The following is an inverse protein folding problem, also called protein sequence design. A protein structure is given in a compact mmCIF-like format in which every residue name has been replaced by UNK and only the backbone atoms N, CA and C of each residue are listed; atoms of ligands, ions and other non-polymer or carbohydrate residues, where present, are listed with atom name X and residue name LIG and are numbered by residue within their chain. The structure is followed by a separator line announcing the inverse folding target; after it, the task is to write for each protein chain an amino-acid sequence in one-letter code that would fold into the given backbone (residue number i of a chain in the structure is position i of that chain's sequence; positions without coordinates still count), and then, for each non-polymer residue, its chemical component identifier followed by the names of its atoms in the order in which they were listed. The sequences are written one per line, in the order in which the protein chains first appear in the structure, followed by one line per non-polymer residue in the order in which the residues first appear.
data_IF_997099070891
#
_entry.id   IF_997099070891
#
_cell.length_a   1.000
_cell.length_b   1.000
_cell.length_c   1.000
_cell.angle_alpha   90.00
_cell.angle_beta   90.00
_cell.angle_gamma   90.00
#
_symmetry.space_group_name_H-M   'P 1'
#
loop_
_entity.id
_entity.type
_entity.pdbx_description
1 polymer ?
#
# COMPACT_ATOMS: atom_id res chain seq x y z
N UNK A 1 -28.34 -34.87 -16.95
CA UNK A 1 -27.89 -34.31 -15.67
C UNK A 1 -26.61 -34.92 -14.87
N UNK A 2 -25.90 -34.26 -14.12
CA UNK A 2 -24.16 -34.89 -13.97
C UNK A 2 -24.91 -35.70 -12.15
N UNK A 3 -24.86 -36.99 -12.37
CA UNK A 3 -25.11 -37.49 -11.23
C UNK A 3 -24.71 -36.98 -9.34
N UNK A 4 -25.21 -36.47 -8.88
CA UNK A 4 -24.50 -35.80 -7.96
C UNK A 4 -24.49 -36.63 -6.44
N UNK A 5 -23.87 -36.28 -5.84
CA UNK A 5 -23.06 -36.89 -4.43
C UNK A 5 -24.66 -36.94 -3.40
N UNK A 6 -24.97 -38.03 -3.20
CA UNK A 6 -25.82 -38.32 -1.96
C UNK A 6 -25.33 -37.53 -0.38
N UNK A 7 -24.14 -37.49 -0.28
CA UNK A 7 -23.64 -36.59 0.79
C UNK A 7 -23.91 -34.80 0.81
N UNK A 8 -24.42 -34.75 -0.77
CA UNK A 8 -24.47 -33.57 -1.10
C UNK A 8 -25.38 -32.11 0.34
N UNK A 9 -25.31 -31.51 0.89
CA UNK A 9 -26.41 -30.69 1.90
C UNK A 9 -26.90 -32.00 2.79
N UNK A 10 -25.63 -32.65 3.14
CA UNK A 10 -26.17 -34.05 4.43
C UNK A 10 -25.25 -33.29 5.64
N UNK A 11 -26.32 -33.60 6.70
CA UNK A 11 -26.30 -32.60 7.96
C UNK A 11 -25.14 -33.66 8.58
N UNK A 12 -24.79 -34.90 8.29
CA UNK A 12 -23.88 -35.87 8.86
C UNK A 12 -22.71 -35.24 9.33
N UNK A 13 -22.17 -35.19 10.24
CA UNK A 13 -20.55 -34.52 10.14
C UNK A 13 -20.21 -35.30 10.13
N UNK A 14 -19.98 -37.16 10.17
CA UNK A 14 -19.07 -37.82 10.08
C UNK A 14 -18.21 -37.88 8.60
N UNK A 15 -18.94 -37.04 7.80
CA UNK A 15 -18.74 -36.78 6.76
C UNK A 15 -17.33 -35.63 6.20
N UNK A 16 -17.15 -34.71 7.13
CA UNK A 16 -16.02 -34.25 7.24
C UNK A 16 -14.91 -34.08 8.73
N UNK A 17 -15.66 -34.77 9.78
CA UNK A 17 -14.45 -35.25 10.80
C UNK A 17 -15.34 -36.37 11.76
N UNK A 18 -14.79 -37.63 11.01
CA UNK A 18 -15.07 -39.31 11.27
C UNK A 18 -14.35 -39.23 12.92
N UNK A 19 -13.18 -38.53 13.12
CA UNK A 19 -12.43 -39.13 14.20
C UNK A 19 -13.56 -38.71 15.31
N UNK A 20 -14.14 -37.32 15.60
CA UNK A 20 -15.00 -36.62 16.58
C UNK A 20 -16.33 -37.40 16.47
N UNK A 21 -16.86 -38.20 15.15
CA UNK A 21 -17.99 -38.76 15.08
C UNK A 21 -18.68 -39.77 16.35
N UNK A 22 -20.27 -39.62 16.13
CA UNK A 22 -20.41 -41.00 17.04
C UNK A 22 -20.83 -42.52 15.87
N UNK A 23 -20.29 -43.48 16.33
CA UNK A 23 -20.30 -44.52 14.97
C UNK A 23 -21.43 -45.15 14.53
N UNK A 24 -22.85 -44.40 15.29
CA UNK A 24 -23.81 -44.51 13.87
C UNK A 24 -24.02 -43.52 12.66
N UNK A 25 -23.21 -42.44 13.59
CA UNK A 25 -23.27 -41.40 12.04
C UNK A 25 -21.92 -42.18 11.10
N UNK A 26 -21.08 -42.49 11.91
CA UNK A 26 -20.11 -43.20 10.57
C UNK A 26 -20.84 -44.34 9.67
N UNK A 27 -21.36 -45.44 10.70
CA UNK A 27 -21.72 -46.04 9.69
C UNK A 27 -23.18 -45.54 8.55
N UNK A 28 -24.07 -44.72 9.10
CA UNK A 28 -24.59 -44.39 7.92
C UNK A 28 -24.40 -43.79 7.45
N UNK A 29 -22.72 -42.83 7.10
CA UNK A 29 -21.81 -42.48 6.29
C UNK A 29 -21.83 -43.35 5.07
N UNK A 30 -21.15 -44.24 5.77
CA UNK A 30 -20.22 -45.30 5.22
C UNK A 30 -21.66 -46.12 4.18
N UNK A 31 -22.85 -46.31 4.86
CA UNK A 31 -23.70 -46.86 3.77
C UNK A 31 -24.13 -45.99 2.86
N UNK A 32 -24.41 -44.90 3.01
CA UNK A 32 -24.60 -43.48 2.18
C UNK A 32 -23.54 -43.69 0.83
N UNK A 33 -22.51 -43.99 1.50
CA UNK A 33 -21.32 -43.91 0.28
C UNK A 33 -21.14 -44.79 -0.72
N UNK A 34 -21.83 -46.31 0.15
CA UNK A 34 -21.61 -47.62 -0.53
C UNK A 34 -22.84 -47.51 -2.07
N UNK A 35 -24.06 -46.66 -1.93
CA UNK A 35 -24.90 -46.66 -2.95
C UNK A 35 -24.91 -45.43 -3.77
N UNK A 36 -23.76 -44.59 -3.52
CA UNK A 36 -22.98 -43.41 -4.13
C UNK A 36 -22.66 -43.20 -5.62
N UNK A 37 -24.20 -42.69 -7.06
CA UNK A 37 -23.60 -42.88 -7.76
C UNK A 37 -22.21 -42.53 -8.78
N UNK A 38 -21.57 -41.52 -7.47
CA UNK A 38 -20.53 -40.81 -7.98
C UNK A 38 -18.98 -41.40 -7.31
N UNK A 39 -19.23 -42.75 -6.70
CA UNK A 39 -18.44 -43.29 -5.27
C UNK A 39 -17.13 -43.23 -6.04
N UNK A 40 -17.26 -43.79 -7.29
CA UNK A 40 -15.30 -44.21 -7.96
C UNK A 40 -14.91 -42.78 -8.74
N UNK A 41 -15.53 -41.65 -9.14
CA UNK A 41 -15.49 -40.53 -9.06
C UNK A 41 -14.86 -39.61 -7.98
N UNK A 42 -15.39 -39.88 -6.81
CA UNK A 42 -15.11 -39.34 -5.87
C UNK A 42 -13.76 -40.14 -4.69
N UNK A 43 -13.70 -41.56 -5.46
CA UNK A 43 -12.53 -41.78 -4.80
C UNK A 43 -10.97 -41.43 -5.79
N UNK A 44 -11.60 -41.17 -6.80
CA UNK A 44 -10.38 -40.27 -7.63
C UNK A 44 -9.77 -39.55 -7.07
N UNK A 45 -10.88 -38.33 -6.80
CA UNK A 45 -11.03 -36.78 -5.98
C UNK A 45 -9.95 -37.03 -4.79
N UNK A 46 -10.62 -37.86 -4.14
CA UNK A 46 -10.06 -38.29 -2.82
C UNK A 46 -8.81 -39.15 -2.57
N UNK A 47 -8.42 -39.72 -3.31
CA UNK A 47 -6.81 -40.15 -3.79
C UNK A 47 -5.88 -38.87 -4.26
N UNK A 48 -6.02 -37.80 -4.95
CA UNK A 48 -5.15 -36.39 -5.00
C UNK A 48 -5.91 -35.41 -4.28
N UNK A 49 -6.58 -35.55 -3.17
CA UNK A 49 -7.41 -34.26 -2.46
C UNK A 49 -6.07 -33.74 -1.92
N UNK A 50 -4.98 -34.65 -1.26
CA UNK A 50 -3.87 -33.19 -0.53
C UNK A 50 -2.43 -33.48 -1.33
N UNK A 51 -2.42 -33.41 -3.28
CA UNK A 51 -1.49 -33.25 -3.70
C UNK A 51 -1.53 -31.96 -3.83
N UNK A 52 0.11 -31.73 -3.60
CA UNK A 52 0.86 -30.35 -3.72
C UNK A 52 0.56 -29.71 -4.83
N UNK A 53 0.46 -27.90 -4.96
CA UNK A 53 0.40 -27.27 -6.22
C UNK A 53 1.90 -27.29 -7.27
N UNK A 54 2.61 -27.72 -6.51
CA UNK A 54 4.21 -27.94 -6.80
C UNK A 54 4.65 -29.37 -8.16
N UNK A 55 3.23 -29.94 -7.56
CA UNK A 55 3.56 -31.56 -8.22
C UNK A 55 4.29 -32.31 -7.42
N UNK A 56 5.33 -32.18 -6.49
CA UNK A 56 6.47 -32.53 -5.50
C UNK A 56 5.94 -33.64 -4.86
N UNK A 57 4.23 -33.58 -4.76
CA UNK A 57 3.84 -35.06 -3.00
C UNK A 57 2.31 -34.86 -3.66
N UNK A 58 2.25 -36.26 -3.74
CA UNK A 58 0.94 -37.27 -3.94
C UNK A 58 0.36 -37.80 -2.72
N UNK A 59 -1.07 -37.00 -2.40
CA UNK A 59 -1.43 -37.46 -1.26
C UNK A 59 -3.45 -37.51 -0.87
N UNK A 60 -3.32 -38.63 -0.13
CA UNK A 60 -5.15 -38.74 -0.14
C UNK A 60 -5.67 -37.51 0.69
N UNK A 61 -7.17 -37.72 0.30
CA UNK A 61 -7.66 -37.21 1.52
C UNK A 61 -7.33 -37.58 3.03
N UNK A 62 -7.53 -36.44 4.24
CA UNK A 62 -7.65 -36.67 5.64
C UNK A 62 -8.37 -36.40 6.39
N UNK A 63 -8.86 -36.77 7.59
CA UNK A 63 -10.18 -36.25 8.33
C UNK A 63 -11.89 -36.52 7.66
N UNK A 64 -11.74 -37.46 6.76
CA UNK A 64 -13.00 -37.08 5.98
C UNK A 64 -13.29 -38.22 5.64
N UNK A 65 -14.71 -38.22 5.57
CA UNK A 65 -14.91 -39.87 4.93
C UNK A 65 -15.34 -39.77 3.03
N UNK A 66 -14.66 -40.33 2.50
CA UNK A 66 -14.76 -40.30 0.94
C UNK A 66 -14.70 -41.69 0.14
N UNK A 67 -15.66 -41.57 -0.77
CA UNK A 67 -15.82 -43.19 -1.35
C UNK A 67 -16.25 -44.49 -0.62
N UNK A 68 -17.12 -43.94 0.80
CA UNK A 68 -17.11 -45.21 1.54
C UNK A 68 -15.80 -45.77 2.43
N UNK A 69 -14.51 -44.89 2.74
CA UNK A 69 -13.46 -45.00 3.43
C UNK A 69 -13.16 -43.51 4.45
N UNK A 70 -12.85 -43.94 5.86
CA UNK A 70 -12.93 -42.91 6.67
C UNK A 70 -11.05 -42.83 5.99
N UNK A 71 -11.01 -41.75 5.43
CA UNK A 71 -9.33 -41.04 4.99
C UNK A 71 -8.65 -40.69 6.34
N UNK A 72 -7.47 -41.54 6.48
CA UNK A 72 -6.53 -40.70 7.53
C UNK A 72 -5.17 -40.46 7.00
N UNK A 73 -5.11 -40.22 5.56
CA UNK A 73 -3.82 -39.41 5.31
C UNK A 73 -3.04 -40.68 4.98
N UNK A 74 -3.12 -41.97 5.18
CA UNK A 74 -1.91 -42.56 5.17
C UNK A 74 -1.77 -43.65 3.77
N UNK A 75 -0.99 -44.70 3.99
CA UNK A 75 -0.53 -45.30 2.22
C UNK A 75 -1.77 -46.26 2.65
N UNK A 76 -2.46 -46.68 3.72
CA UNK A 76 -3.65 -47.78 3.49
C UNK A 76 -4.51 -47.23 2.92
N UNK A 77 -5.15 -45.61 3.44
CA UNK A 77 -5.85 -45.19 2.92
C UNK A 77 -6.00 -44.71 0.80
N UNK A 78 -4.55 -44.09 0.54
CA UNK A 78 -4.10 -44.27 -0.82
C UNK A 78 -4.77 -45.63 -1.12
N UNK A 79 -4.29 -46.86 -0.70
CA UNK A 79 -4.32 -48.50 -1.43
C UNK A 79 -6.16 -48.15 -1.59
N UNK A 80 -6.87 -47.97 -0.57
CA UNK A 80 -8.12 -48.50 -0.38
C UNK A 80 -9.20 -47.80 -1.50
N UNK A 81 -8.47 -46.48 -1.71
CA UNK A 81 -9.42 -45.19 -2.65
C UNK A 81 -8.90 -45.78 -4.62
N UNK A 82 -7.96 -45.73 -4.35
CA UNK A 82 -7.24 -46.48 -5.31
C UNK A 82 -7.92 -47.80 -6.02
N UNK A 83 -8.27 -49.08 -5.57
CA UNK A 83 -9.04 -49.79 -5.59
C UNK A 83 -10.48 -49.68 -5.70
N UNK A 84 -11.07 -48.52 -5.03
CA UNK A 84 -12.13 -48.31 -5.14
C UNK A 84 -12.75 -47.10 -6.50
N UNK A 85 -11.47 -46.35 -7.03
CA UNK A 85 -11.37 -45.53 -8.37
C UNK A 85 -10.99 -46.66 -9.48
N UNK A 86 -10.41 -47.69 -9.37
CA UNK A 86 -10.16 -49.12 -10.21
C UNK A 86 -8.68 -48.13 -11.10
N UNK A 87 -7.93 -47.41 -10.23
CA UNK A 87 -6.81 -47.12 -11.11
C UNK A 87 -5.07 -47.58 -9.92
N UNK A 88 -4.08 -47.32 -10.69
CA UNK A 88 -3.37 -47.78 -9.61
C UNK A 88 -3.13 -47.00 -8.36
N UNK A 89 -2.27 -47.58 -7.24
CA UNK A 89 -1.79 -46.71 -5.94
C UNK A 89 -0.54 -45.39 -6.75
N UNK A 90 -0.53 -44.23 -6.50
CA UNK A 90 0.26 -43.46 -7.14
C UNK A 90 1.70 -44.05 -6.49
N UNK A 91 3.01 -44.07 -7.58
CA UNK A 91 4.06 -44.57 -6.98
C UNK A 91 5.16 -43.76 -6.08
N UNK A 92 4.34 -42.44 -5.95
CA UNK A 92 5.29 -41.51 -5.13
C UNK A 92 4.30 -41.04 -4.07
N UNK A 93 3.71 -41.70 -3.23
CA UNK A 93 3.32 -41.42 -1.74
C UNK A 93 4.22 -40.91 -1.19
N UNK A 94 3.89 -39.47 -0.81
CA UNK A 94 4.89 -38.76 0.44
C UNK A 94 3.85 -38.52 1.24
N UNK A 95 4.16 -38.92 2.69
CA UNK A 95 2.85 -38.29 4.06
C UNK A 95 3.65 -36.82 4.06
N UNK A 96 2.69 -35.91 4.32
CA UNK A 96 2.61 -34.34 4.46
C UNK A 96 3.83 -34.19 5.58
N UNK A 97 4.82 -33.79 5.39
CA UNK A 97 6.44 -33.52 6.07
C UNK A 97 5.47 -32.84 7.21
N UNK A 98 5.83 -32.78 8.67
CA UNK A 98 5.24 -32.36 9.98
C UNK A 98 5.54 -30.88 9.31
N UNK A 99 4.62 -29.93 9.58
CA UNK A 99 4.08 -28.57 9.63
C UNK A 99 5.71 -28.06 10.46
N UNK A 100 6.80 -27.35 10.10
CA UNK A 100 7.67 -26.97 11.03
C UNK A 100 7.21 -26.29 12.11
N UNK A 101 7.62 -26.54 13.56
CA UNK A 101 7.54 -26.22 14.78
C UNK A 101 7.55 -24.67 14.79
N UNK A 102 7.37 -23.72 15.14
CA UNK A 102 7.46 -22.48 15.29
C UNK A 102 8.27 -22.65 16.66
N UNK A 103 9.50 -21.45 16.19
CA UNK A 103 10.00 -21.48 17.75
C UNK A 103 9.37 -20.58 19.00
N UNK A 104 9.97 -21.32 19.83
CA UNK A 104 9.23 -20.33 21.22
C UNK A 104 9.50 -19.18 21.20
N UNK A 105 10.19 -18.44 20.91
CA UNK A 105 11.23 -17.01 21.20
C UNK A 105 11.07 -16.46 19.62
N UNK A 106 11.03 -15.09 19.91
CA UNK A 106 11.18 -13.75 18.64
C UNK A 106 12.62 -14.79 17.84
N UNK A 107 12.76 -14.66 16.84
CA UNK A 107 13.90 -14.70 15.88
C UNK A 107 14.61 -13.46 15.96
N UNK A 108 14.52 -12.34 16.63
CA UNK A 108 15.52 -11.22 16.75
C UNK A 108 15.84 -10.55 17.83
N UNK A 109 14.87 -10.57 19.04
CA UNK A 109 14.84 -10.20 20.34
C UNK A 109 15.31 -11.63 21.55
N UNK A 110 14.51 -12.64 20.65
CA UNK A 110 14.79 -13.78 21.57
C UNK A 110 13.85 -13.83 22.63
N UNK A 111 12.89 -13.02 22.90
CA UNK A 111 11.70 -12.69 23.99
C UNK A 111 11.10 -14.18 23.65
N UNK A 112 10.03 -14.69 24.85
CA UNK A 112 9.01 -15.68 24.41
C UNK A 112 8.06 -15.19 24.03
N UNK A 113 7.27 -16.01 22.83
CA UNK A 113 6.28 -15.39 22.19
C UNK A 113 4.90 -16.20 22.54
N UNK A 114 4.19 -15.41 23.08
CA UNK A 114 2.46 -15.19 23.26
C UNK A 114 1.77 -15.69 21.90
N UNK A 115 0.82 -16.63 21.97
CA UNK A 115 -0.52 -16.24 21.01
C UNK A 115 -0.88 -15.08 21.19
N UNK A 116 -1.32 -14.81 19.81
CA UNK A 116 -1.98 -13.40 19.44
C UNK A 116 -2.85 -13.36 20.10
N UNK A 117 -3.38 -12.78 20.76
CA UNK A 117 -4.48 -11.69 21.61
C UNK A 117 -5.22 -10.80 21.11
N UNK A 118 -6.56 -10.37 21.23
CA UNK A 118 -7.10 -9.10 21.35
C UNK A 118 -6.57 -8.48 22.51
N UNK A 119 -6.65 -9.10 23.90
CA UNK A 119 -6.07 -8.56 25.42
C UNK A 119 -5.19 -8.80 25.42
N UNK A 120 -4.22 -7.35 25.67
CA UNK A 120 -2.70 -7.34 25.86
C UNK A 120 -2.63 -7.73 27.23
N UNK A 121 -3.47 -7.73 27.99
CA UNK A 121 -3.43 -8.00 29.73
C UNK A 121 -2.95 -9.04 29.66
N UNK A 122 -3.38 -10.02 29.30
CA UNK A 122 -3.52 -11.90 29.36
C UNK A 122 -2.02 -12.11 28.59
N UNK A 123 -0.77 -11.54 28.22
CA UNK A 123 0.52 -11.48 27.91
C UNK A 123 1.32 -11.65 29.38
N UNK A 124 1.77 -12.73 29.79
CA UNK A 124 2.38 -12.75 31.16
C UNK A 124 3.94 -11.50 30.62
N UNK A 125 4.25 -11.59 32.07
CA UNK A 125 5.37 -10.69 31.94
C UNK A 125 6.25 -11.02 31.33
N UNK A 126 7.41 -10.41 30.48
CA UNK A 126 8.62 -10.84 30.06
C UNK A 126 8.09 -11.20 28.30
N UNK A 127 7.07 -11.71 28.31
CA UNK A 127 6.55 -12.27 26.73
C UNK A 127 6.24 -11.16 25.88
N UNK A 128 6.24 -11.46 25.01
CA UNK A 128 5.78 -10.40 23.06
C UNK A 128 4.95 -11.01 22.52
N UNK A 129 3.40 -10.92 21.89
CA UNK A 129 2.50 -10.93 21.10
C UNK A 129 3.67 -11.36 19.93
N UNK A 130 3.12 -12.62 19.21
CA UNK A 130 3.42 -13.31 18.19
C UNK A 130 2.72 -12.31 17.06
N UNK A 131 3.34 -12.35 15.70
CA UNK A 131 3.28 -12.02 14.89
C UNK A 131 2.97 -12.36 13.77
N UNK A 132 4.74 -13.24 13.03
CA UNK A 132 4.09 -14.21 12.00
C UNK A 132 5.70 -15.16 11.96
N UNK A 133 5.85 -16.23 11.88
CA UNK A 133 6.60 -16.93 11.60
C UNK A 133 8.15 -16.99 12.30
N UNK A 134 7.35 -16.79 13.58
CA UNK A 134 8.09 -16.83 15.17
C UNK A 134 8.86 -15.34 14.89
N UNK A 135 8.19 -14.36 14.64
CA UNK A 135 8.54 -12.82 14.84
C UNK A 135 7.48 -12.38 15.48
N UNK A 136 7.95 -11.30 16.76
CA UNK A 136 6.95 -10.84 17.61
C UNK A 136 6.45 -9.08 16.91
N UNK A 137 5.76 -9.27 17.12
CA UNK A 137 5.07 -7.65 16.83
C UNK A 137 5.94 -6.28 17.23
N UNK A 138 6.96 -6.52 17.96
CA UNK A 138 7.91 -4.95 18.53
C UNK A 138 9.18 -5.39 16.60
N UNK A 139 9.09 -6.55 16.75
CA UNK A 139 10.57 -6.98 15.73
C UNK A 139 9.89 -7.23 14.08
N UNK A 140 8.58 -6.45 14.07
CA UNK A 140 8.21 -6.36 12.26
C UNK A 140 9.50 -5.19 11.03
N UNK A 141 10.18 -4.50 11.71
CA UNK A 141 11.34 -4.53 10.79
C UNK A 141 12.02 -4.83 10.47
N UNK A 142 12.51 -5.78 11.52
CA UNK A 142 14.07 -6.88 11.26
C UNK A 142 12.95 -8.13 10.44
N UNK A 143 11.91 -8.61 11.13
CA UNK A 143 11.49 -9.67 9.76
C UNK A 143 10.79 -8.95 8.48
N UNK A 144 10.75 -8.05 8.30
CA UNK A 144 10.36 -7.38 7.05
C UNK A 144 11.62 -6.86 6.20
N UNK A 145 12.96 -7.18 6.82
CA UNK A 145 14.26 -7.56 6.68
C UNK A 145 14.73 -8.70 6.02
N UNK A 146 14.29 -9.55 6.84
CA UNK A 146 14.88 -10.93 6.73
C UNK A 146 14.00 -11.61 5.51
N UNK A 147 12.48 -10.94 5.70
CA UNK A 147 11.57 -11.66 4.31
C UNK A 147 12.24 -10.64 3.32
N UNK A 148 12.57 -9.70 2.94
CA UNK A 148 13.22 -9.23 1.79
C UNK A 148 14.32 -9.55 1.53
N UNK A 149 15.56 -9.66 2.05
CA UNK A 149 16.62 -10.39 1.70
C UNK A 149 16.28 -12.31 1.11
N UNK A 150 15.22 -12.97 1.30
CA UNK A 150 14.88 -14.33 0.74
C UNK A 150 14.06 -13.90 -0.26
N UNK A 151 13.67 -12.80 -0.80
CA UNK A 151 12.91 -13.06 -2.07
C UNK A 151 13.80 -12.55 -3.13
N UNK A 152 13.79 -13.34 -3.97
CA UNK A 152 14.80 -13.25 -5.15
C UNK A 152 13.49 -13.09 -6.49
N UNK A 153 13.83 -12.54 -7.48
CA UNK A 153 12.59 -12.65 -8.55
C UNK A 153 12.20 -14.13 -8.89
N UNK A 154 13.71 -15.22 -8.32
CA UNK A 154 13.49 -17.08 -9.08
C UNK A 154 12.58 -17.00 -7.45
N UNK A 155 12.67 -16.96 -6.46
CA UNK A 155 11.89 -17.37 -5.73
C UNK A 155 11.00 -16.48 -4.73
N UNK A 156 9.98 -15.78 -5.83
CA UNK A 156 9.18 -14.44 -5.30
C UNK A 156 8.31 -15.12 -4.03
N UNK A 157 8.11 -14.00 -3.00
CA UNK A 157 7.44 -14.18 -1.79
C UNK A 157 5.76 -14.97 -1.82
N UNK A 158 6.14 -15.99 -1.67
CA UNK A 158 4.24 -16.77 -2.25
C UNK A 158 4.16 -17.23 -3.01
N UNK A 159 3.16 -18.24 -3.41
CA UNK A 159 2.91 -18.58 -4.67
C UNK A 159 1.84 -17.29 -5.34
N UNK A 160 2.89 -16.73 -6.29
CA UNK A 160 1.97 -16.07 -7.57
C UNK A 160 1.05 -16.81 -8.18
N UNK A 161 0.07 -17.04 -7.30
CA UNK A 161 -1.15 -17.56 -8.40
C UNK A 161 -1.59 -17.15 -9.44
N UNK A 162 -1.57 -17.54 -10.96
CA UNK A 162 -2.07 -17.45 -11.81
C UNK A 162 -3.76 -17.32 -11.34
N UNK A 163 -4.08 -17.67 -10.27
CA UNK A 163 -5.22 -17.88 -9.90
C UNK A 163 -5.72 -16.59 -8.98
N UNK A 164 -4.78 -15.48 -9.06
CA UNK A 164 -5.61 -14.07 -8.61
C UNK A 164 -7.23 -13.96 -9.51
N UNK A 165 -7.51 -14.93 -9.82
CA UNK A 165 -8.72 -14.52 -10.82
C UNK A 165 -9.40 -13.37 -10.34
N UNK A 166 -9.96 -12.76 -9.18
CA UNK A 166 -10.23 -12.08 -8.88
C UNK A 166 -9.72 -10.39 -9.17
N UNK A 167 -8.12 -10.08 -9.30
CA UNK A 167 -7.79 -8.96 -9.72
C UNK A 167 -7.28 -9.03 -11.44
N UNK A 168 -7.16 -10.48 -12.13
CA UNK A 168 -7.32 -10.34 -13.29
C UNK A 168 -8.12 -11.16 -14.23
N UNK A 169 -9.83 -11.31 -13.48
CA UNK A 169 -10.45 -11.39 -14.51
C UNK A 169 -10.75 -10.72 -15.73
N UNK A 170 -10.82 -10.88 -16.70
CA UNK A 170 -10.99 -9.90 -18.02
C UNK A 170 -12.26 -8.61 -17.78
N UNK A 171 -13.06 -9.07 -17.09
CA UNK A 171 -14.38 -8.35 -16.90
C UNK A 171 -13.88 -7.29 -15.76
N UNK A 172 -13.01 -7.68 -14.99
CA UNK A 172 -12.40 -6.92 -14.16
C UNK A 172 -11.48 -5.75 -14.24
N UNK A 173 -10.81 -6.26 -15.67
CA UNK A 173 -9.86 -5.21 -16.26
C UNK A 173 -10.73 -4.23 -17.17
N UNK A 174 -11.61 -4.60 -17.72
CA UNK A 174 -12.56 -4.21 -18.68
C UNK A 174 -13.04 -2.91 -17.54
N UNK A 175 -13.74 -3.55 -17.19
CA UNK A 175 -14.47 -2.65 -15.41
C UNK A 175 -13.36 -1.37 -15.27
N UNK A 176 -12.00 -1.54 -15.09
CA UNK A 176 -11.31 -0.91 -14.40
C UNK A 176 -10.84 0.14 -15.77
N UNK A 177 -10.57 -0.36 -17.10
CA UNK A 177 -10.25 0.45 -17.98
C UNK A 177 -11.53 1.52 -18.39
N UNK A 178 -12.91 1.11 -17.99
CA UNK A 178 -14.09 1.58 -18.47
C UNK A 178 -13.82 2.57 -17.05
N UNK A 179 -13.66 2.42 -16.49
CA UNK A 179 -13.37 3.86 -14.84
C UNK A 179 -12.21 4.61 -15.22
N UNK A 180 -11.24 4.14 -15.49
CA UNK A 180 -9.91 5.12 -16.01
C UNK A 180 -10.55 5.72 -17.17
N UNK A 181 -10.93 5.49 -18.01
CA UNK A 181 -11.66 6.45 -19.10
C UNK A 181 -12.57 7.31 -18.66
N UNK A 182 -13.24 7.19 -18.03
CA UNK A 182 -14.48 8.15 -17.42
C UNK A 182 -13.88 9.20 -16.21
N UNK A 183 -12.66 8.19 -15.53
CA UNK A 183 -11.64 9.34 -14.95
C UNK A 183 -11.50 11.01 -16.21
N UNK A 184 -10.28 9.98 -17.06
CA UNK A 184 -9.76 10.76 -17.85
C UNK A 184 -11.03 11.31 -18.86
N UNK A 185 -12.22 11.06 -18.83
CA UNK A 185 -13.05 12.18 -19.82
C UNK A 185 -14.08 13.30 -19.03
N UNK A 186 -13.35 12.80 -17.78
CA UNK A 186 -14.18 13.61 -16.69
C UNK A 186 -12.75 14.64 -16.42
N UNK A 187 -11.85 14.86 -16.62
CA UNK A 187 -10.77 15.52 -16.20
C UNK A 187 -10.84 16.50 -17.32
N UNK A 188 -10.96 15.93 -18.71
CA UNK A 188 -11.11 16.56 -19.74
C UNK A 188 -11.95 17.63 -20.11
N UNK A 189 -13.56 17.00 -19.33
CA UNK A 189 -14.26 17.86 -19.35
C UNK A 189 -14.04 19.25 -17.90
N UNK A 190 -13.79 18.53 -16.97
CA UNK A 190 -13.11 19.73 -16.40
C UNK A 190 -12.35 20.72 -16.12
N UNK A 191 -11.52 20.46 -17.41
CA UNK A 191 -10.31 21.15 -17.82
C UNK A 191 -10.95 22.23 -18.92
N UNK A 192 -11.61 21.68 -18.93
CA UNK A 192 -12.92 22.85 -20.56
C UNK A 192 -13.45 23.80 -19.47
N UNK A 193 -13.77 23.86 -18.24
CA UNK A 193 -14.49 24.54 -17.28
C UNK A 193 -12.97 25.45 -16.64
N UNK A 194 -12.10 25.08 -16.57
CA UNK A 194 -10.85 25.40 -15.76
C UNK A 194 -10.48 24.86 -14.53
N UNK A 195 -10.77 23.32 -14.67
CA UNK A 195 -10.19 22.48 -13.40
C UNK A 195 -9.30 21.63 -13.49
N UNK A 196 -8.13 22.58 -13.85
CA UNK A 196 -6.26 21.72 -14.84
C UNK A 196 -5.56 21.34 -13.12
N UNK A 197 -6.08 21.74 -12.14
CA UNK A 197 -4.57 21.26 -11.37
C UNK A 197 -5.62 20.06 -10.10
N UNK A 198 -4.18 19.23 -10.13
CA UNK A 198 -4.95 18.20 -9.11
C UNK A 198 -4.38 18.79 -7.90
N UNK A 199 -4.71 18.21 -6.68
CA UNK A 199 -4.20 18.38 -5.00
C UNK A 199 -3.39 18.49 -4.85
N UNK A 200 -2.04 17.53 -5.52
CA UNK A 200 -0.89 18.21 -5.19
C UNK A 200 0.47 18.98 -6.53
N UNK A 201 -0.77 19.30 -7.23
CA UNK A 201 -0.19 20.71 -8.69
C UNK A 201 -1.09 21.90 -7.85
N UNK A 202 -1.76 21.96 -7.23
CA UNK A 202 -2.12 23.16 -6.65
C UNK A 202 -2.19 23.17 -4.81
N UNK A 203 -1.22 22.23 -4.25
CA UNK A 203 -0.29 22.49 -3.38
C UNK A 203 1.07 22.97 -3.41
N UNK A 204 1.67 22.66 -4.89
CA UNK A 204 3.15 22.85 -5.01
C UNK A 204 2.48 24.46 -5.10
N UNK A 205 1.55 25.20 -6.27
CA UNK A 205 1.99 26.65 -6.66
C UNK A 205 1.59 27.05 -5.22
N UNK A 206 0.65 26.41 -4.54
CA UNK A 206 0.30 27.43 -3.00
C UNK A 206 1.64 27.14 -2.46
N UNK A 207 2.37 26.20 -2.45
CA UNK A 207 2.98 26.24 -1.53
C UNK A 207 2.81 25.92 0.51
N UNK A 208 1.24 25.29 0.35
CA UNK A 208 0.34 25.10 1.75
C UNK A 208 0.36 23.53 2.00
N UNK A 209 -0.15 22.79 2.74
CA UNK A 209 -0.23 21.49 3.09
C UNK A 209 -1.32 21.37 2.71
N UNK A 210 -1.74 19.89 2.25
CA UNK A 210 -2.60 19.78 1.47
C UNK A 210 -4.70 20.09 2.15
N UNK A 211 -4.56 19.96 3.41
CA UNK A 211 -5.58 20.34 4.45
C UNK A 211 -5.84 21.50 4.45
N UNK A 212 -5.02 22.63 3.81
CA UNK A 212 -5.09 24.08 3.58
C UNK A 212 -6.26 24.25 2.62
N UNK A 213 -5.91 23.40 1.34
CA UNK A 213 -6.87 23.51 0.42
C UNK A 213 -8.09 22.73 0.72
N UNK A 214 -8.49 22.27 1.19
CA UNK A 214 -9.52 21.43 2.05
C UNK A 214 -10.19 22.45 2.83
N UNK A 215 -9.75 23.14 3.26
CA UNK A 215 -9.98 24.45 4.60
C UNK A 215 -10.35 25.41 4.14
N UNK A 216 -9.87 25.85 3.00
CA UNK A 216 -9.93 27.18 1.59
C UNK A 216 -11.17 26.77 0.42
N UNK A 217 -11.23 25.42 0.16
CA UNK A 217 -12.87 24.96 -0.63
C UNK A 217 -13.87 25.28 0.29
N UNK A 218 -13.62 24.96 2.03
CA UNK A 218 -14.90 24.87 2.53
C UNK A 218 -14.94 26.23 2.76
N UNK A 219 -14.29 27.02 2.97
CA UNK A 219 -14.65 28.58 3.07
C UNK A 219 -14.88 29.43 1.86
N UNK A 220 -15.09 28.46 1.14
CA UNK A 220 -15.11 29.32 -0.61
C UNK A 220 -14.53 29.98 -1.26
N UNK A 221 -13.37 29.72 -0.80
CA UNK A 221 -11.65 30.35 -1.41
C UNK A 221 -11.53 30.16 -2.40
N UNK A 222 -11.97 28.69 -2.89
CA UNK A 222 -11.99 27.68 -3.71
C UNK A 222 -12.92 27.03 -4.14
N UNK A 223 -13.36 26.82 -5.68
CA UNK A 223 -13.77 25.58 -5.85
C UNK A 223 -13.45 24.32 -6.70
N UNK A 224 -14.00 23.11 -6.17
CA UNK A 224 -13.02 22.13 -6.90
C UNK A 224 -13.98 21.32 -7.29
N UNK A 225 -13.72 20.25 -8.11
CA UNK A 225 -14.49 19.25 -8.39
C UNK A 225 -13.93 18.13 -8.06
N UNK A 226 -14.80 16.68 -8.11
CA UNK A 226 -14.47 15.37 -7.81
C UNK A 226 -14.29 14.54 -9.34
N UNK A 227 -13.23 13.80 -9.06
CA UNK A 227 -12.91 12.95 -10.76
C UNK A 227 -13.76 11.82 -10.05
N UNK A 228 -14.49 11.17 -10.61
CA UNK A 228 -15.25 9.81 -11.06
C UNK A 228 -14.05 8.88 -10.79
N UNK A 229 -14.42 7.94 -9.44
CA UNK A 229 -13.81 6.58 -9.82
C UNK A 229 -12.59 7.12 -8.64
N UNK A 230 -12.19 8.11 -8.67
CA UNK A 230 -11.13 8.16 -7.76
C UNK A 230 -11.15 8.53 -5.98
N UNK A 231 -10.55 7.71 -5.21
CA UNK A 231 -10.96 8.35 -4.23
C UNK A 231 -10.43 9.76 -3.02
N UNK A 232 -9.49 10.11 -3.94
CA UNK A 232 -9.12 11.13 -3.75
C UNK A 232 -8.44 12.42 -4.98
N UNK A 233 -9.07 12.00 -6.00
CA UNK A 233 -9.43 13.09 -7.22
C UNK A 233 -9.99 13.77 -6.95
N UNK A 234 -9.46 15.52 -6.47
CA UNK A 234 -10.24 16.84 -6.71
C UNK A 234 -9.48 16.93 -7.42
N UNK A 235 -9.58 18.40 -8.72
CA UNK A 235 -9.38 19.59 -9.45
C UNK A 235 -9.63 20.36 -8.82
N UNK A 236 -9.18 21.66 -8.80
CA UNK A 236 -8.85 23.16 -8.78
C UNK A 236 -8.63 23.36 -10.18
N UNK A 237 -9.47 24.78 -10.09
CA UNK A 237 -8.65 26.01 -11.02
C UNK A 237 -7.27 26.98 -10.50
N UNK A 238 -6.74 26.98 -11.79
CA UNK A 238 -5.17 27.82 -11.34
C UNK A 238 -5.51 29.39 -11.14
N UNK A 239 -6.68 29.63 -12.05
CA UNK A 239 -7.36 31.12 -11.54
C UNK A 239 -7.05 31.10 -10.03
N UNK A 240 -7.87 30.52 -9.27
CA UNK A 240 -8.09 30.77 -7.85
C UNK A 240 -7.01 30.36 -7.08
N UNK A 241 -6.11 29.40 -7.06
CA UNK A 241 -5.06 29.10 -7.06
C UNK A 241 -3.83 30.25 -6.92
N UNK A 242 -3.58 30.32 -8.16
CA UNK A 242 -2.63 31.99 -8.10
C UNK A 242 -3.26 33.13 -7.73
N UNK A 243 -4.41 33.53 -7.69
CA UNK A 243 -5.04 34.57 -6.71
C UNK A 243 -4.96 34.80 -5.53
N UNK A 244 -4.65 33.22 -4.74
CA UNK A 244 -4.68 32.81 -3.66
C UNK A 244 -2.86 33.07 -2.94
N UNK A 245 -2.36 33.12 -4.27
CA UNK A 245 -0.99 33.48 -3.95
C UNK A 245 -0.32 34.63 -3.59
N UNK A 246 0.18 34.96 -2.09
CA UNK A 246 0.44 36.79 -1.86
C UNK A 246 1.36 37.20 -3.22
N UNK A 247 1.38 38.24 -3.72
CA UNK A 247 2.49 38.98 -4.74
C UNK A 247 3.63 38.71 -3.84
N UNK A 248 5.03 38.48 -4.53
CA UNK A 248 6.19 37.56 -4.07
C UNK A 248 6.91 39.01 -3.45
N UNK A 249 7.27 38.57 -2.42
CA UNK A 249 7.63 39.86 -1.23
C UNK A 249 8.91 40.67 -1.99
N UNK A 250 9.32 40.63 -3.21
CA UNK A 250 10.09 41.93 -3.72
C UNK A 250 8.70 42.88 -4.46
N UNK A 251 8.03 42.69 -4.75
CA UNK A 251 6.83 43.20 -5.27
C UNK A 251 6.36 44.33 -4.19
N UNK A 252 5.63 43.92 -3.31
CA UNK A 252 5.49 43.96 -1.81
C UNK A 252 6.45 44.88 -1.25
N UNK A 253 7.50 45.03 -1.38
CA UNK A 253 8.72 45.87 -0.90
C UNK A 253 8.90 47.23 -1.48
N UNK A 254 9.19 46.91 -3.25
CA UNK A 254 8.75 47.84 -4.18
C UNK A 254 7.54 48.65 -4.08
N UNK A 255 6.64 48.47 -3.94
CA UNK A 255 5.46 49.16 -3.39
C UNK A 255 5.81 50.04 -2.30
N UNK A 256 6.54 49.94 -1.54
CA UNK A 256 7.01 50.51 -0.35
C UNK A 256 8.31 51.45 -0.55
N UNK A 257 9.02 51.52 -1.93
CA UNK A 257 9.69 51.91 -1.53
C UNK A 257 11.36 51.17 -1.61
N UNK A 258 11.53 49.86 -1.14
CA UNK A 258 12.26 49.24 -0.95
C UNK A 258 12.72 48.10 -2.20
N UNK A 259 13.32 48.81 -3.10
CA UNK A 259 13.92 47.92 -4.21
C UNK A 259 14.85 47.15 -4.27
N UNK A 260 15.89 47.19 -3.29
CA UNK A 260 16.73 46.46 -3.15
C UNK A 260 17.01 45.10 -2.35
N UNK A 261 17.42 43.98 -2.65
CA UNK A 261 18.29 42.80 -2.16
C UNK A 261 18.94 43.33 -1.13
N UNK A 262 19.33 42.37 -0.52
CA UNK A 262 20.97 42.60 0.49
C UNK A 262 22.00 42.28 -0.73
N UNK A 263 21.49 41.76 -1.66
CA UNK A 263 23.08 41.50 -2.33
C UNK A 263 22.76 42.12 -3.54
N UNK A 264 21.97 42.86 -4.03
CA UNK A 264 21.56 44.04 -4.94
C UNK A 264 22.13 45.15 -4.60
N UNK A 265 21.94 45.45 -3.06
CA UNK A 265 22.55 46.71 -2.47
C UNK A 265 24.19 46.63 -1.98
N UNK A 266 24.51 45.30 -1.41
CA UNK A 266 26.17 44.92 -1.80
C UNK A 266 26.75 45.09 -3.15
N UNK A 267 26.05 45.02 -4.62
CA UNK A 267 26.18 45.13 -5.35
C UNK A 267 26.32 46.67 -6.00
N UNK A 268 25.44 47.55 -5.80
CA UNK A 268 24.74 48.83 -5.46
C UNK A 268 26.74 49.63 -5.06
N UNK A 269 26.15 49.15 -3.65
CA UNK A 269 27.78 49.77 -2.63
C UNK A 269 28.84 49.89 -3.57
N UNK A 270 29.25 48.67 -4.39
CA UNK A 270 30.65 47.89 -4.52
C UNK A 270 31.32 47.23 -3.70
N UNK A 271 30.90 47.23 -2.64
CA UNK A 271 31.21 45.95 -1.81
C UNK A 271 30.95 44.89 -1.64
N UNK A 272 31.91 43.98 -0.76
CA UNK A 272 31.82 42.61 -0.45
C UNK A 272 30.35 42.33 0.41
N UNK A 273 29.50 41.53 0.11
CA UNK A 273 28.02 40.97 0.79
C UNK A 273 28.02 41.38 2.01
N UNK A 274 29.17 40.62 2.95
CA UNK A 274 29.34 40.77 4.14
C UNK A 274 29.65 41.96 5.26
N UNK A 275 30.38 42.74 4.19
CA UNK A 275 30.42 44.47 4.63
C UNK A 275 29.26 44.62 4.64
N UNK A 276 28.17 44.62 3.66
CA UNK A 276 27.05 45.11 3.85
C UNK A 276 26.49 44.67 4.70
N UNK A 277 25.93 43.33 5.28
CA UNK A 277 25.29 43.06 6.12
C UNK A 277 25.71 43.29 7.77
N UNK A 278 26.91 43.18 7.76
CA UNK A 278 27.14 43.71 8.81
C UNK A 278 26.96 44.78 9.46
N UNK A 279 26.95 46.40 8.54
CA UNK A 279 26.36 47.76 8.69
C UNK A 279 24.74 47.54 8.49
N UNK A 280 24.43 46.58 7.61
CA UNK A 280 22.33 46.38 7.91
C UNK A 280 22.31 45.88 9.55
N UNK A 281 22.64 44.99 9.49
CA UNK A 281 22.53 44.37 11.24
C UNK A 281 22.99 45.26 12.48
N UNK A 282 23.57 46.41 12.11
CA UNK A 282 24.47 47.52 12.97
C UNK A 282 23.06 48.51 12.48
N UNK A 283 22.16 48.39 12.14
CA UNK A 283 20.45 49.28 11.84
C UNK A 283 21.46 50.69 11.21
N UNK A 284 22.37 50.47 10.09
CA UNK A 284 22.75 51.79 9.70
C UNK A 284 21.80 51.93 8.00
N UNK A 285 21.01 50.91 7.75
CA UNK A 285 19.90 50.98 6.54
C UNK A 285 18.88 50.69 7.63
N UNK A 286 18.05 51.58 6.74
CA UNK A 286 16.07 51.29 6.75
C UNK A 286 16.08 49.63 6.34
N UNK A 287 15.53 48.53 7.18
CA UNK A 287 14.90 47.26 6.04
C UNK A 287 13.44 47.37 6.70
N UNK A 288 12.84 47.29 4.90
CA UNK A 288 11.98 46.47 5.36
C UNK A 288 11.86 44.82 5.12
N UNK A 289 10.76 44.35 5.82
CA UNK A 289 10.44 42.44 6.08
C UNK A 289 9.28 42.73 5.44
N UNK A 290 8.66 42.60 3.90
CA UNK A 290 6.69 41.84 3.31
C UNK A 290 6.55 40.71 4.46
N UNK A 291 5.46 40.99 4.85
CA UNK A 291 4.76 39.56 6.11
C UNK A 291 5.04 38.35 5.28
N UNK A 292 5.06 37.36 5.93
CA UNK A 292 6.04 36.17 5.80
C UNK A 292 7.05 36.07 5.08
N UNK A 293 7.75 37.14 4.51
CA UNK A 293 8.98 36.87 3.94
C UNK A 293 10.20 36.50 5.31
N UNK A 294 11.13 36.08 5.26
CA UNK A 294 12.71 36.27 5.92
C UNK A 294 13.45 37.06 5.48
N UNK A 295 13.39 37.73 4.04
CA UNK A 295 13.76 38.88 3.58
C UNK A 295 13.68 40.17 3.71
N UNK A 296 14.89 40.49 3.51
CA UNK A 296 15.03 41.95 4.33
C UNK A 296 15.39 42.56 2.61
N UNK A 297 14.76 44.26 2.31
CA UNK A 297 14.64 44.52 1.26
C UNK A 297 15.10 46.34 1.50
N UNK A 298 15.96 46.63 0.59
CA UNK A 298 16.95 48.12 1.00
C UNK A 298 16.14 49.07 0.35
N UNK A 299 16.30 50.58 0.61
CA UNK A 299 15.99 51.52 -0.69
C UNK A 299 17.43 51.88 -1.21
N UNK A 300 17.19 51.74 -2.32
CA UNK A 300 18.22 52.31 -3.52
C UNK A 300 19.25 53.86 -2.97
N UNK A 301 18.05 55.03 -2.85
CA UNK A 301 18.48 56.22 -2.20
C UNK A 301 19.38 56.17 -1.00
N UNK A 302 18.83 55.40 -0.25
CA UNK A 302 19.82 55.29 1.00
C UNK A 302 20.80 54.28 1.22
N UNK A 303 20.89 53.61 0.33
CA UNK A 303 22.64 52.53 0.19
C UNK A 303 23.07 53.69 -0.97
N UNK A 304 22.76 54.14 -2.21
CA UNK A 304 23.68 54.69 -2.88
C UNK A 304 24.28 56.41 -2.02
N UNK A 305 23.43 56.87 -1.57
CA UNK A 305 23.85 58.35 -0.29
C UNK A 305 24.83 57.46 0.68
N UNK A 306 24.68 56.47 1.62
CA UNK A 306 25.63 56.27 2.62
C UNK A 306 27.61 55.28 1.55
N UNK A 307 27.16 55.08 0.63
CA UNK A 307 28.29 54.71 -0.54
C UNK A 307 28.89 55.57 -1.07
N UNK A 308 28.46 56.90 -1.10
CA UNK A 308 28.72 57.92 -2.41
C UNK A 308 28.93 57.24 -3.59
N UNK A 309 27.37 56.64 -3.97
CA UNK A 309 27.55 55.65 -5.44
C UNK A 309 26.26 56.49 -6.03
N UNK A 310 26.40 56.60 -7.52
CA UNK A 310 25.19 56.99 -8.48
C UNK A 310 24.52 56.06 -8.22
N UNK A 311 23.09 56.24 -7.60
CA UNK A 311 22.11 55.23 -7.62
C UNK A 311 21.07 54.46 -8.79
N UNK A 312 21.77 55.17 -10.10
CA UNK A 312 21.60 54.69 -11.24
C UNK A 312 22.03 53.33 -11.92
N UNK A 313 20.69 51.90 -11.78
CA UNK A 313 21.13 51.07 -11.60
C UNK A 313 22.40 50.55 -12.78
N UNK A 314 23.11 49.82 -13.22
CA UNK A 314 23.95 49.14 -14.17
C UNK A 314 23.49 49.29 -15.35
N UNK A 315 23.23 48.87 -16.27
CA UNK A 315 22.52 48.62 -17.52
C UNK A 315 22.90 47.16 -17.59
N UNK A 316 21.79 46.39 -17.82
CA UNK A 316 21.51 45.02 -17.91
C UNK A 316 22.69 44.58 -19.25
N UNK A 317 23.70 43.77 -18.73
CA UNK A 317 24.77 43.15 -19.43
C UNK A 317 24.09 42.01 -20.44
N UNK A 318 23.95 42.33 -22.17
CA UNK A 318 23.40 40.97 -22.69
C UNK A 318 23.84 39.85 -22.29
N UNK A 319 22.65 38.81 -22.55
CA UNK A 319 23.17 37.37 -22.27
C UNK A 319 24.04 37.10 -23.23
N UNK A 320 24.98 36.79 -22.72
CA UNK A 320 25.86 35.89 -23.54
C UNK A 320 25.63 34.66 -24.19
N UNK A 321 25.77 34.60 -25.95
CA UNK A 321 25.45 33.54 -26.59
C UNK A 321 26.28 32.04 -26.21
#
# INVERSE_FOLDING_TARGET
MTPTALCHRNPNRAFSDPDNAPDFSIRAALKLCAACPVRTQCARDALHAGDSLDGHTTAPATGVIAAGIICRGDADTAHALARAAGVPTPPHYREKAPRPQLPDGCNHCGRPLHKWTRNPEEIPEGHVMHYAKGWCVKCRGAYKQARNATVTKETPSGLRKQIDRKRHHPETAAARARTLARGEAARAAAAEQGYDLNTREAQALLGRDPRSLTALAQAGHLTRVKVPGQRRGWLYKSSEILALKPPPAHVIAAERGYDLTARQAADLAGVAFSVFAGKAHAGVFDRYSPPGSRAYFYRSDEVAAHFNVDPTPPRPTPPHT
#
